data_IF_692328665198
#
_entry.id   IF_692328665198
#
_cell.length_a   1.000
_cell.length_b   1.000
_cell.length_c   1.000
_cell.angle_alpha   90.00
_cell.angle_beta   90.00
_cell.angle_gamma   90.00
#
_symmetry.space_group_name_H-M   'P 1'
#
loop_
_entity.id
_entity.type
_entity.pdbx_description
1 polymer ?
#
# COMPACT_ATOMS: atom_id res chain seq x y z
N UNK A 1 -9.69 -5.92 -12.55
CA UNK A 1 -10.92 -6.93 -11.52
C UNK A 1 -11.91 -6.47 -12.68
N UNK A 2 -12.60 -7.78 -13.66
CA UNK A 2 -13.75 -8.11 -14.48
C UNK A 2 -14.96 -8.04 -13.54
N UNK A 3 -15.20 -6.83 -12.69
CA UNK A 3 -16.25 -6.43 -12.19
C UNK A 3 -17.80 -6.72 -13.41
N UNK A 4 -17.96 -6.53 -13.96
CA UNK A 4 -19.45 -6.10 -15.02
C UNK A 4 -19.61 -7.99 -15.03
N UNK A 5 -19.03 -8.82 -15.28
CA UNK A 5 -19.04 -9.96 -15.62
C UNK A 5 -18.97 -11.00 -14.21
N UNK A 6 -18.28 -10.69 -13.16
CA UNK A 6 -18.15 -11.66 -12.39
C UNK A 6 -18.64 -11.02 -10.70
N UNK A 7 -19.05 -9.75 -10.87
CA UNK A 7 -19.72 -9.25 -9.54
C UNK A 7 -20.63 -8.41 -10.24
N UNK A 8 -21.52 -8.52 -10.80
CA UNK A 8 -22.73 -7.71 -11.17
C UNK A 8 -23.21 -6.98 -10.06
N UNK A 9 -23.57 -7.15 -9.04
CA UNK A 9 -24.07 -6.27 -7.90
C UNK A 9 -23.13 -5.33 -7.50
N UNK A 10 -22.07 -5.19 -7.81
CA UNK A 10 -21.05 -4.33 -7.40
C UNK A 10 -20.89 -3.83 -8.73
N UNK A 11 -21.18 -4.19 -9.69
CA UNK A 11 -21.05 -3.21 -10.96
C UNK A 11 -21.73 -1.78 -11.22
N UNK A 12 -22.79 -2.19 -10.87
CA UNK A 12 -23.89 -0.93 -10.41
C UNK A 12 -23.37 0.03 -9.70
N UNK A 13 -22.38 -0.52 -8.62
CA UNK A 13 -22.05 1.06 -7.79
C UNK A 13 -20.78 1.61 -8.79
N UNK A 14 -20.15 1.16 -9.21
CA UNK A 14 -19.13 1.62 -10.18
C UNK A 14 -19.76 2.43 -11.08
N UNK A 15 -20.50 1.52 -11.71
CA UNK A 15 -21.26 3.58 -12.69
C UNK A 15 -21.76 4.17 -12.00
N UNK A 16 -22.43 3.92 -11.26
CA UNK A 16 -22.94 5.26 -10.33
C UNK A 16 -21.75 6.07 -9.64
N UNK A 17 -20.84 5.65 -9.46
CA UNK A 17 -19.57 6.06 -8.82
C UNK A 17 -19.17 7.19 -9.97
N UNK A 18 -19.23 6.38 -11.25
CA UNK A 18 -18.59 7.36 -12.82
C UNK A 18 -19.77 8.16 -13.10
N UNK A 19 -20.84 7.66 -12.82
CA UNK A 19 -22.17 9.09 -12.86
C UNK A 19 -21.57 10.25 -12.30
N UNK A 20 -21.44 10.06 -10.66
CA UNK A 20 -20.86 10.89 -9.96
C UNK A 20 -19.48 11.59 -10.71
N UNK A 21 -19.36 11.30 -11.30
CA UNK A 21 -17.59 11.90 -11.68
C UNK A 21 -16.33 11.25 -11.22
N UNK A 22 -16.35 10.04 -10.62
CA UNK A 22 -15.07 9.06 -10.31
C UNK A 22 -14.41 8.91 -11.65
N UNK A 23 -13.34 9.01 -11.89
CA UNK A 23 -12.54 8.41 -13.08
C UNK A 23 -12.55 7.01 -12.49
N UNK A 24 -12.95 5.94 -13.44
CA UNK A 24 -12.52 4.57 -13.49
C UNK A 24 -11.26 4.02 -13.97
N UNK A 25 -10.31 3.81 -13.73
CA UNK A 25 -9.04 2.85 -14.26
C UNK A 25 -9.41 1.49 -13.86
N UNK A 26 -8.97 1.00 -14.63
CA UNK A 26 -8.67 -0.49 -15.07
C UNK A 26 -7.02 -1.01 -14.99
N UNK A 27 -6.82 -2.07 -14.17
CA UNK A 27 -5.12 -2.54 -14.55
C UNK A 27 -5.87 -3.99 -14.60
N UNK A 28 -5.61 -4.44 -15.95
CA UNK A 28 -6.05 -5.71 -16.39
C UNK A 28 -5.41 -6.24 -17.66
N UNK A 29 -4.54 -7.34 -17.66
CA UNK A 29 -4.13 -7.83 -19.17
C UNK A 29 -4.54 -7.79 -20.08
N UNK A 30 -6.06 -7.96 -19.47
CA UNK A 30 -7.11 -8.23 -21.03
C UNK A 30 -8.02 -6.97 -20.66
N UNK A 31 -8.51 -6.50 -22.11
CA UNK A 31 -9.25 -5.32 -21.86
C UNK A 31 -11.26 -6.41 -22.03
N UNK A 32 -11.09 -6.74 -20.61
CA UNK A 32 -12.41 -6.98 -19.89
C UNK A 32 -13.62 -5.95 -20.15
N UNK A 33 -15.10 -6.66 -20.15
CA UNK A 33 -15.93 -5.73 -20.22
C UNK A 33 -16.16 -4.29 -19.12
N UNK A 34 -15.60 -4.53 -18.04
CA UNK A 34 -15.45 -3.55 -16.84
C UNK A 34 -14.24 -2.67 -17.78
N UNK A 35 -13.54 -3.03 -18.39
CA UNK A 35 -12.02 -2.15 -18.79
C UNK A 35 -12.52 -1.59 -19.91
N UNK A 36 -13.92 -2.23 -21.01
CA UNK A 36 -14.37 -1.63 -21.96
C UNK A 36 -15.15 -0.70 -21.46
N UNK A 37 -15.46 0.31 -20.51
CA UNK A 37 -16.50 1.18 -19.97
C UNK A 37 -15.62 1.71 -19.20
N UNK A 38 -14.38 1.38 -18.41
CA UNK A 38 -13.73 2.34 -17.77
C UNK A 38 -13.00 3.87 -18.40
N UNK A 39 -12.61 4.27 -18.09
CA UNK A 39 -11.91 5.87 -18.20
C UNK A 39 -10.99 5.73 -18.83
N UNK A 40 -9.84 4.63 -18.39
CA UNK A 40 -8.45 4.21 -18.75
C UNK A 40 -8.53 2.85 -18.53
N UNK A 41 -7.65 2.03 -19.77
CA UNK A 41 -7.00 0.79 -19.15
C UNK A 41 -5.66 0.78 -19.70
N UNK A 42 -5.60 0.24 -18.41
CA UNK A 42 -3.46 -0.14 -18.49
C UNK A 42 -3.14 -1.66 -18.65
N UNK A 43 -2.90 -1.73 -19.70
CA UNK A 43 -2.73 -3.77 -20.17
C UNK A 43 -1.49 -3.90 -19.78
N UNK A 44 -1.40 -4.32 -18.13
CA UNK A 44 -0.06 -4.89 -17.94
C UNK A 44 0.11 -6.24 -17.86
N UNK A 45 1.37 -6.57 -18.13
CA UNK A 45 1.82 -7.75 -18.19
C UNK A 45 1.12 -8.63 -16.65
N UNK A 46 0.91 -9.73 -17.04
CA UNK A 46 0.07 -10.42 -16.07
C UNK A 46 1.14 -10.85 -15.11
N UNK A 47 0.73 -10.53 -13.80
CA UNK A 47 1.47 -10.87 -12.25
C UNK A 47 2.79 -9.99 -11.82
N UNK A 48 2.70 -8.94 -12.69
CA UNK A 48 3.67 -7.64 -12.41
C UNK A 48 2.94 -6.35 -11.63
N UNK A 49 1.74 -6.71 -11.07
CA UNK A 49 1.27 -5.88 -10.20
C UNK A 49 1.92 -5.12 -8.96
N UNK A 50 2.61 -6.33 -8.07
CA UNK A 50 3.68 -5.53 -7.47
C UNK A 50 4.52 -4.65 -7.84
N UNK A 51 4.88 -4.95 -8.87
CA UNK A 51 5.89 -4.01 -9.60
C UNK A 51 5.50 -2.47 -9.88
N UNK A 52 4.13 -2.87 -10.11
CA UNK A 52 3.69 -1.56 -11.22
C UNK A 52 3.29 -0.41 -9.21
N UNK A 53 2.81 -1.06 -8.24
CA UNK A 53 2.70 -0.33 -7.45
C UNK A 53 4.11 0.03 -6.69
N UNK A 54 5.05 -0.81 -6.55
CA UNK A 54 6.20 -0.33 -6.19
C UNK A 54 6.97 0.85 -7.12
N UNK A 55 6.72 0.73 -8.59
CA UNK A 55 6.94 1.99 -9.21
C UNK A 55 6.24 3.53 -8.82
N UNK A 56 4.71 2.82 -8.38
CA UNK A 56 4.28 4.21 -8.30
C UNK A 56 4.45 4.70 -6.90
N UNK A 57 4.59 4.00 -6.08
CA UNK A 57 5.34 4.53 -4.90
C UNK A 57 6.66 5.21 -4.96
N UNK A 58 7.27 4.84 -5.75
CA UNK A 58 8.58 5.92 -6.34
C UNK A 58 8.57 7.18 -6.55
N UNK A 59 7.66 7.04 -7.62
CA UNK A 59 6.90 8.20 -7.80
C UNK A 59 6.65 9.36 -6.67
N UNK A 60 5.79 8.76 -6.31
CA UNK A 60 5.00 9.45 -4.90
C UNK A 60 5.79 9.94 -3.89
N UNK A 61 7.29 8.81 -3.34
CA UNK A 61 8.13 8.97 -2.37
C UNK A 61 8.87 10.51 -3.22
N UNK A 62 9.63 10.08 -4.46
CA UNK A 62 10.46 10.66 -4.84
C UNK A 62 9.88 12.13 -5.50
N UNK A 63 8.75 12.05 -5.46
CA UNK A 63 7.99 13.87 -5.74
C UNK A 63 7.75 14.22 -4.20
N UNK A 64 8.10 13.92 -3.19
CA UNK A 64 7.75 14.25 -1.77
C UNK A 64 6.04 14.50 -1.38
N UNK A 65 5.28 13.46 -2.42
CA UNK A 65 3.59 13.40 -2.27
C UNK A 65 3.33 12.59 -1.23
N UNK A 66 3.25 11.98 -0.37
CA UNK A 66 3.28 11.01 0.32
C UNK A 66 2.81 11.76 1.55
N UNK A 67 1.75 10.78 2.40
CA UNK A 67 1.07 11.39 3.56
C UNK A 67 1.66 11.57 4.62
N UNK A 68 2.59 11.72 4.82
CA UNK A 68 3.55 12.01 6.18
C UNK A 68 3.14 11.91 7.50
N UNK A 69 2.04 12.99 7.92
CA UNK A 69 1.36 12.76 9.12
C UNK A 69 0.66 11.47 9.30
N UNK A 70 -0.26 11.76 8.40
CA UNK A 70 -1.28 9.67 8.03
C UNK A 70 0.05 8.56 8.63
N UNK A 71 1.44 8.23 7.70
CA UNK A 71 2.06 7.41 7.83
C UNK A 71 2.94 7.44 9.29
N UNK A 72 3.11 8.53 10.11
CA UNK A 72 3.40 8.74 11.41
C UNK A 72 2.52 8.30 12.48
N UNK A 73 1.40 8.89 12.54
CA UNK A 73 0.25 8.29 13.08
C UNK A 73 -0.51 6.90 13.14
N UNK A 74 -0.04 6.56 11.81
CA UNK A 74 -1.36 5.47 11.80
C UNK A 74 -1.02 4.24 11.07
N UNK A 75 0.95 4.47 11.38
CA UNK A 75 1.33 3.30 10.58
C UNK A 75 3.03 2.94 11.33
N UNK A 76 3.48 1.71 11.40
CA UNK A 76 4.52 1.69 11.33
C UNK A 76 6.21 1.96 10.84
N UNK A 77 5.53 3.23 9.92
CA UNK A 77 7.03 3.93 9.12
C UNK A 77 7.90 4.70 10.01
N UNK A 78 7.21 4.95 11.67
CA UNK A 78 8.20 5.96 12.15
C UNK A 78 9.15 4.95 13.01
N UNK A 79 9.02 3.52 13.40
CA UNK A 79 9.15 2.58 14.17
C UNK A 79 11.00 2.14 13.77
N UNK A 80 11.56 2.12 14.67
CA UNK A 80 12.53 2.02 14.45
C UNK A 80 13.56 0.73 14.54
N UNK A 81 14.15 0.40 13.13
CA UNK A 81 15.01 -0.87 12.58
C UNK A 81 16.43 -1.07 13.58
N UNK A 82 16.87 -2.18 13.28
CA UNK A 82 18.42 -2.07 13.93
C UNK A 82 18.86 -1.83 12.70
N UNK A 83 20.17 -1.76 12.55
CA UNK A 83 20.62 -2.12 11.36
C UNK A 83 21.70 -3.11 11.38
N UNK A 84 21.60 -3.83 12.54
CA UNK A 84 22.71 -5.09 12.85
C UNK A 84 21.45 -6.45 12.33
N UNK A 85 20.37 -6.49 12.39
CA UNK A 85 19.66 -7.53 12.33
C UNK A 85 18.30 -7.51 11.68
N UNK A 86 17.97 -6.25 11.08
CA UNK A 86 16.88 -5.62 10.25
C UNK A 86 15.79 -5.89 11.58
N UNK A 87 15.63 -6.28 12.78
CA UNK A 87 14.51 -6.45 13.55
C UNK A 87 14.07 -4.49 13.93
N UNK A 88 12.75 -4.97 14.18
CA UNK A 88 12.22 -3.20 15.28
C UNK A 88 12.51 -3.62 16.32
N UNK A 89 12.76 -2.26 16.48
CA UNK A 89 13.35 -2.16 17.86
C UNK A 89 12.48 -1.88 18.93
N UNK A 90 12.71 -2.84 20.22
CA UNK A 90 11.66 -2.73 21.51
C UNK A 90 12.48 -2.13 22.66
N UNK A 91 11.62 -1.84 23.54
CA UNK A 91 12.11 -1.26 24.92
C UNK A 91 10.90 -2.72 25.84
N UNK A 92 12.22 -3.76 26.45
CA UNK A 92 11.81 -4.15 27.00
C UNK A 92 11.87 -5.74 26.30
N UNK A 93 11.20 -6.66 27.20
CA UNK A 93 11.15 -7.83 26.52
C UNK A 93 9.84 -8.38 26.31
N UNK A 94 9.34 -10.14 25.54
CA UNK A 94 8.19 -10.35 25.33
C UNK A 94 6.90 -9.91 24.80
N UNK A 95 5.97 -10.13 24.37
CA UNK A 95 4.71 -10.01 23.65
C UNK A 95 4.38 -8.73 24.02
N UNK A 96 4.45 -7.78 25.27
CA UNK A 96 3.96 -6.69 25.90
C UNK A 96 5.42 -5.34 25.68
N UNK A 97 6.26 -5.77 25.29
CA UNK A 97 7.63 -4.79 24.83
C UNK A 97 7.03 -4.03 23.75
N UNK A 98 7.25 -3.06 24.58
CA UNK A 98 6.55 -1.42 23.33
C UNK A 98 7.80 -1.25 22.31
N UNK A 99 7.34 -0.46 20.77
CA UNK A 99 8.18 -0.53 19.87
C UNK A 99 8.59 1.13 20.29
N UNK A 100 10.13 1.13 19.60
CA UNK A 100 10.15 2.51 19.87
C UNK A 100 10.37 3.03 18.45
N UNK A 101 10.52 4.72 18.75
CA UNK A 101 10.33 6.23 17.99
C UNK A 101 11.15 6.81 17.88
N UNK A 102 11.80 7.25 16.97
CA UNK A 102 13.02 8.36 17.66
C UNK A 102 11.75 9.61 17.93
N UNK A 103 11.93 10.19 18.95
CA UNK A 103 11.44 11.58 19.43
C UNK A 103 12.32 13.02 19.28
N UNK A 104 12.07 13.85 17.61
CA UNK A 104 12.85 15.24 16.93
C UNK A 104 12.43 16.00 18.18
N UNK A 105 11.57 16.07 19.15
CA UNK A 105 11.74 16.95 20.29
C UNK A 105 12.65 16.88 21.55
N UNK A 106 12.60 15.66 22.17
CA UNK A 106 13.35 15.06 22.77
C UNK A 106 14.65 14.65 22.63
N UNK A 107 15.31 14.60 20.88
CA UNK A 107 15.93 13.95 20.89
C UNK A 107 16.56 12.84 21.18
N UNK A 108 15.35 11.86 21.17
CA UNK A 108 15.98 10.54 21.65
C UNK A 108 14.97 9.29 21.81
N UNK A 109 15.37 8.16 21.13
CA UNK A 109 14.46 6.92 21.38
C UNK A 109 13.50 7.00 22.44
N UNK A 110 12.22 6.64 22.28
CA UNK A 110 11.23 6.93 23.11
C UNK A 110 10.02 5.68 22.68
N UNK A 111 9.51 5.22 23.62
CA UNK A 111 8.28 3.80 23.20
C UNK A 111 6.75 4.60 22.53
N UNK A 112 6.41 4.08 21.65
CA UNK A 112 5.55 4.58 20.47
C UNK A 112 4.19 4.97 21.46
N UNK A 113 4.16 4.40 22.29
CA UNK A 113 2.78 4.92 22.85
C UNK A 113 2.97 6.04 24.11
N UNK A 114 4.41 6.68 24.20
CA UNK A 114 4.40 7.84 25.00
C UNK A 114 3.34 9.13 24.57
N UNK A 115 2.91 9.77 24.99
CA UNK A 115 2.48 11.00 24.87
C UNK A 115 2.97 12.06 24.37
N UNK A 116 2.40 13.30 23.52
CA UNK A 116 3.02 14.19 22.96
C UNK A 116 4.58 14.13 22.25
N UNK A 117 4.56 13.00 21.74
CA UNK A 117 5.83 12.49 21.01
C UNK A 117 5.96 13.07 19.56
N UNK A 118 6.68 13.82 19.17
CA UNK A 118 7.15 13.96 17.64
C UNK A 118 8.03 12.93 17.07
N UNK A 119 7.42 11.98 16.44
CA UNK A 119 8.30 11.09 15.94
C UNK A 119 8.64 11.33 14.67
N UNK A 120 9.86 10.53 14.37
CA UNK A 120 10.61 10.97 13.15
C UNK A 120 10.25 9.86 12.21
N UNK A 121 9.76 10.64 11.06
CA UNK A 121 9.49 9.73 9.64
C UNK A 121 10.38 9.13 9.25
N UNK A 122 11.56 9.77 9.28
CA UNK A 122 12.78 9.31 8.29
C UNK A 122 14.09 10.03 9.17
N UNK A 123 15.20 8.89 9.13
CA UNK A 123 16.96 9.10 10.08
C UNK A 123 17.37 8.04 10.33
N UNK A 124 18.88 8.37 10.39
CA UNK A 124 19.31 7.46 11.10
C UNK A 124 19.88 7.80 12.46
N UNK A 125 19.88 7.50 13.24
CA UNK A 125 19.81 7.10 14.95
C UNK A 125 20.93 6.23 15.37
N UNK A 126 21.14 6.81 16.95
CA UNK A 126 22.07 5.64 17.58
C UNK A 126 21.24 5.61 18.77
N UNK A 127 21.27 4.41 19.19
CA UNK A 127 20.20 4.11 20.61
C UNK A 127 21.10 3.15 20.79
N UNK A 128 21.48 3.46 22.47
CA UNK A 128 22.39 2.16 23.04
C UNK A 128 23.67 1.87 22.20
N UNK A 129 24.30 2.40 21.68
CA UNK A 129 25.44 2.44 20.90
C UNK A 129 25.09 1.40 19.65
N UNK A 130 23.57 0.92 19.03
CA UNK A 130 23.49 0.45 18.39
C UNK A 130 22.56 1.41 17.30
N UNK A 131 22.73 1.81 15.71
CA UNK A 131 22.81 1.90 14.47
C UNK A 131 21.47 1.85 14.38
N UNK A 132 20.38 2.62 14.22
CA UNK A 132 19.25 2.55 14.24
C UNK A 132 18.43 3.31 12.60
N UNK A 133 17.79 2.98 11.84
CA UNK A 133 16.86 3.49 10.72
C UNK A 133 15.32 3.76 11.13
N UNK A 134 14.60 4.78 11.08
CA UNK A 134 12.84 4.29 10.42
C UNK A 134 12.75 3.04 9.62
N UNK A 135 11.36 2.49 9.59
CA UNK A 135 10.59 1.26 8.62
C UNK A 135 10.70 2.33 7.72
N UNK A 136 10.23 3.14 7.17
CA UNK A 136 10.36 3.78 5.98
C UNK A 136 11.57 4.26 5.13
N UNK A 137 12.58 4.25 5.89
CA UNK A 137 13.49 4.26 5.23
C UNK A 137 13.65 3.19 4.44
N UNK A 138 14.15 2.20 5.37
CA UNK A 138 13.79 0.77 4.57
C UNK A 138 13.05 0.59 3.50
N UNK A 139 11.83 1.31 3.49
CA UNK A 139 10.64 1.13 2.18
C UNK A 139 11.09 2.17 1.03
N UNK A 140 12.04 3.21 1.68
CA UNK A 140 12.36 4.03 0.51
C UNK A 140 13.39 3.04 -0.49
N UNK A 141 14.61 2.81 0.45
CA UNK A 141 15.65 1.87 -0.07
C UNK A 141 15.01 0.86 -1.23
N UNK A 142 14.32 -0.14 -0.55
CA UNK A 142 13.14 -0.83 -1.62
C UNK A 142 12.30 -0.76 -2.78
N UNK A 143 11.63 0.73 -2.68
CA UNK A 143 10.93 1.25 -3.50
C UNK A 143 11.91 2.11 -4.30
N UNK A 144 13.09 2.66 -3.98
CA UNK A 144 13.69 3.46 -4.88
C UNK A 144 15.02 2.36 -6.29
N UNK A 145 14.69 0.73 -6.20
CA UNK A 145 15.28 0.24 -6.76
C UNK A 145 14.32 0.06 -8.01
N UNK A 146 12.58 0.66 -7.99
CA UNK A 146 11.83 0.36 -9.01
C UNK A 146 11.53 1.62 -9.58
N UNK A 147 12.86 1.99 -10.51
CA UNK A 147 12.77 3.22 -11.39
C UNK A 147 11.62 3.32 -12.31
N UNK A 148 11.13 4.24 -13.31
CA UNK A 148 10.40 3.95 -13.85
C UNK A 148 10.57 2.88 -15.21
N UNK A 149 11.80 3.14 -15.53
CA UNK A 149 12.44 2.30 -16.70
C UNK A 149 12.57 0.76 -16.26
N UNK A 150 12.61 0.88 -15.61
CA UNK A 150 12.70 -0.75 -14.37
C UNK A 150 11.45 -1.22 -14.45
N UNK A 151 10.62 -0.66 -13.80
CA UNK A 151 9.22 -0.76 -13.69
C UNK A 151 8.69 -1.40 -15.19
N UNK A 152 8.97 -0.04 -16.31
CA UNK A 152 8.35 -0.13 -17.34
C UNK A 152 8.95 -2.08 -17.94
N UNK A 153 10.05 -2.11 -17.59
CA UNK A 153 10.74 -3.33 -18.09
C UNK A 153 9.58 -4.86 -17.74
N UNK A 154 9.70 -4.43 -16.69
CA UNK A 154 8.97 -5.55 -15.79
C UNK A 154 7.14 -6.14 -15.93
N UNK A 155 6.79 -4.59 -15.98
CA UNK A 155 5.30 -4.55 -16.63
C UNK A 155 5.04 -4.30 -17.78
N UNK A 156 5.92 -4.15 -18.75
CA UNK A 156 5.60 -3.86 -20.18
C UNK A 156 4.66 -2.52 -20.46
N UNK A 157 4.41 -1.51 -19.86
CA UNK A 157 3.65 -0.16 -19.87
C UNK A 157 4.81 1.16 -19.76
N UNK A 158 4.60 1.96 -20.89
CA UNK A 158 5.49 2.68 -20.77
C UNK A 158 5.54 4.08 -19.85
N UNK A 159 6.72 3.79 -19.53
CA UNK A 159 7.11 4.89 -18.44
C UNK A 159 6.38 6.13 -18.30
N UNK A 160 5.84 6.42 -18.88
CA UNK A 160 5.35 7.69 -19.03
C UNK A 160 3.81 7.76 -18.57
N UNK A 161 3.55 6.50 -18.86
CA UNK A 161 1.81 6.00 -17.90
C UNK A 161 2.03 5.18 -16.80
N UNK A 162 2.98 4.86 -16.38
CA UNK A 162 3.30 4.22 -14.87
C UNK A 162 3.11 5.89 -14.42
N UNK A 163 3.88 6.84 -14.64
CA UNK A 163 3.89 8.43 -14.11
C UNK A 163 3.02 8.93 -13.99
N UNK A 164 2.43 8.84 -15.10
CA UNK A 164 0.93 9.53 -15.14
C UNK A 164 -0.11 8.74 -14.09
N UNK A 165 -0.38 7.21 -14.22
CA UNK A 165 -0.87 7.10 -13.23
C UNK A 165 -0.38 6.75 -11.77
N UNK A 166 0.35 7.07 -11.11
CA UNK A 166 0.76 7.49 -10.10
C UNK A 166 0.47 9.22 -9.55
N UNK A 167 0.67 10.09 -10.76
CA UNK A 167 0.14 11.28 -10.56
C UNK A 167 -1.38 11.04 -10.22
N UNK A 168 -2.10 10.45 -11.29
CA UNK A 168 -3.74 10.06 -11.12
C UNK A 168 -4.30 9.69 -9.93
N UNK A 169 -3.39 9.00 -9.19
CA UNK A 169 -4.12 7.91 -8.01
C UNK A 169 -3.53 9.26 -7.12
N UNK A 170 -2.48 9.75 -6.96
CA UNK A 170 -2.10 10.62 -5.82
C UNK A 170 -2.95 11.96 -5.57
N UNK A 171 -3.54 12.48 -6.73
CA UNK A 171 -4.33 13.77 -7.02
C UNK A 171 -5.65 13.70 -6.48
N UNK A 172 -6.01 12.20 -6.35
CA UNK A 172 -7.77 12.01 -6.36
C UNK A 172 -8.24 12.14 -5.45
N UNK A 173 -7.73 12.12 -4.07
CA UNK A 173 -8.11 12.41 -3.35
C UNK A 173 -9.06 12.25 -2.61
N UNK A 174 -9.69 11.35 -2.36
CA UNK A 174 -8.87 9.81 -2.36
C UNK A 174 -9.41 8.82 -3.68
N UNK A 175 -8.68 7.91 -3.38
CA UNK A 175 -8.52 7.17 -4.11
C UNK A 175 -8.87 5.62 -3.67
N UNK A 176 -9.76 4.60 -4.20
CA UNK A 176 -10.05 3.41 -3.95
C UNK A 176 -9.55 2.33 -4.64
N UNK A 177 -9.01 1.03 -3.95
CA UNK A 177 -8.17 -0.03 -5.05
C UNK A 177 -8.93 -1.16 -4.78
N UNK A 178 -9.51 -1.49 -5.45
CA UNK A 178 -10.22 -2.68 -6.18
C UNK A 178 -9.48 -4.08 -6.76
N UNK A 179 -9.05 -4.79 -5.45
CA UNK A 179 -8.05 -5.47 -6.35
C UNK A 179 -8.88 -7.47 -6.89
N UNK A 180 -8.14 -7.73 -7.51
CA UNK A 180 -8.74 -8.88 -8.23
C UNK A 180 -8.43 -10.31 -7.18
N UNK A 181 -9.29 -11.62 -7.78
CA UNK A 181 -8.67 -12.80 -7.29
C UNK A 181 -7.43 -13.13 -8.05
N UNK A 182 -7.57 -12.83 -9.30
CA UNK A 182 -6.09 -13.23 -10.20
C UNK A 182 -5.13 -12.82 -9.41
N UNK A 183 -4.89 -11.95 -8.72
CA UNK A 183 -3.66 -11.92 -7.79
C UNK A 183 -3.07 -12.59 -6.80
N UNK A 184 -4.06 -13.62 -6.47
CA UNK A 184 -3.83 -14.71 -5.31
C UNK A 184 -3.98 -15.68 -6.28
N UNK A 185 -3.66 -16.39 -7.29
CA UNK A 185 -3.55 -17.24 -8.16
C UNK A 185 -2.53 -17.11 -8.81
N UNK A 186 -1.21 -16.63 -8.04
CA UNK A 186 0.33 -16.29 -8.55
C UNK A 186 0.93 -17.33 -7.05
N UNK A 187 2.52 -17.09 -7.54
CA UNK A 187 3.59 -17.71 -6.96
C UNK A 187 3.77 -16.58 -6.43
N UNK A 188 4.04 -16.47 -4.45
CA UNK A 188 3.84 -15.40 -3.57
C UNK A 188 2.57 -14.34 -3.70
N UNK A 189 1.51 -15.21 -3.72
CA UNK A 189 -0.19 -14.39 -3.86
C UNK A 189 0.27 -13.33 -2.99
N UNK A 190 0.50 -13.42 -1.57
CA UNK A 190 0.41 -12.58 -0.25
C UNK A 190 1.30 -11.14 -0.99
N UNK A 191 2.35 -11.17 -1.89
CA UNK A 191 3.08 -9.55 -1.98
C UNK A 191 2.06 -8.82 -2.78
N UNK A 192 1.15 -9.37 -4.26
CA UNK A 192 0.26 -8.13 -4.74
C UNK A 192 -0.11 -7.20 -3.68
N UNK A 193 -1.28 -8.39 -2.55
CA UNK A 193 -1.52 -7.87 -1.67
C UNK A 193 -1.00 -6.75 -0.70
N UNK A 194 -0.14 -6.98 -0.43
CA UNK A 194 0.75 -5.92 0.95
C UNK A 194 1.12 -5.07 0.25
N UNK A 195 1.67 -4.86 -1.11
CA UNK A 195 2.34 -4.39 -1.57
C UNK A 195 1.07 -2.87 -2.14
N UNK A 196 0.14 -3.10 -2.61
CA UNK A 196 -0.95 -2.53 -2.85
C UNK A 196 -1.37 -1.30 -1.64
N UNK A 197 -1.58 -2.80 -0.62
CA UNK A 197 -2.04 -2.10 0.75
C UNK A 197 -0.99 -0.79 1.37
N UNK A 198 0.05 -1.52 1.21
CA UNK A 198 1.53 0.05 1.31
C UNK A 198 1.00 1.06 0.46
N UNK A 199 0.88 0.44 -0.98
CA UNK A 199 0.87 1.78 -1.83
C UNK A 199 -0.46 3.04 -1.35
N UNK A 200 -1.66 2.39 -0.75
CA UNK A 200 -2.71 3.00 0.28
C UNK A 200 -2.59 3.68 1.34
N UNK A 201 -1.59 3.46 2.00
CA UNK A 201 -0.90 3.68 3.30
C UNK A 201 0.35 4.49 2.64
N UNK A 202 0.95 4.43 2.25
CA UNK A 202 1.84 5.76 0.89
C UNK A 202 0.91 6.85 1.16
N UNK A 203 -0.11 6.99 0.19
CA UNK A 203 -1.18 7.50 -0.18
C UNK A 203 -1.81 8.52 1.14
N UNK A 204 -2.03 7.77 2.18
CA UNK A 204 -2.69 7.98 3.60
C UNK A 204 -4.18 7.88 2.62
N UNK A 205 -4.87 6.76 2.13
CA UNK A 205 -6.12 6.42 1.35
C UNK A 205 -6.48 5.54 2.34
N UNK A 206 -6.34 4.89 3.50
CA UNK A 206 -6.33 3.74 4.62
C UNK A 206 -7.48 4.61 5.67
N UNK A 207 -8.73 4.31 5.78
CA UNK A 207 -9.27 4.83 6.82
C UNK A 207 -9.52 6.16 6.33
N UNK A 208 -10.48 6.64 5.12
CA UNK A 208 -10.89 7.40 4.34
C UNK A 208 -11.96 6.82 3.66
N UNK A 209 -12.89 7.98 3.66
CA UNK A 209 -14.19 7.17 2.68
C UNK A 209 -13.96 7.51 1.21
N UNK A 210 -13.91 6.31 0.42
CA UNK A 210 -13.84 6.36 -0.62
C UNK A 210 -12.62 6.25 -0.95
N UNK A 211 -11.57 5.67 0.17
CA UNK A 211 -10.19 5.33 -0.28
C UNK A 211 -9.56 3.85 0.09
N UNK A 212 -8.39 3.64 0.27
CA UNK A 212 -7.98 2.13 0.91
C UNK A 212 -8.24 1.78 -0.43
N UNK A 213 -7.23 0.31 -0.10
CA UNK A 213 -7.38 -1.16 -0.88
C UNK A 213 -8.22 -2.22 -0.04
N UNK A 214 -9.15 -3.03 -0.82
CA UNK A 214 -10.08 -3.63 -0.54
C UNK A 214 -10.01 -5.00 -1.91
N UNK A 215 -10.15 -5.76 -1.18
CA UNK A 215 -10.10 -7.04 -1.85
C UNK A 215 -11.79 -8.03 -2.17
N UNK A 216 -12.28 -8.79 -2.71
CA UNK A 216 -13.38 -9.33 -2.96
C UNK A 216 -13.22 -10.48 -1.70
N UNK A 217 -13.44 -10.43 -0.32
CA UNK A 217 -13.28 -11.46 0.51
C UNK A 217 -13.74 -12.88 -0.45
N UNK A 218 -13.33 -13.88 -0.39
CA UNK A 218 -13.27 -15.01 -0.43
C UNK A 218 -14.20 -15.15 0.53
N UNK A 219 -14.93 -16.60 0.29
CA UNK A 219 -15.81 -17.00 1.33
C UNK A 219 -15.40 -17.23 2.59
N UNK A 220 -14.35 -17.31 2.66
CA UNK A 220 -13.55 -17.84 3.70
C UNK A 220 -13.07 -16.75 5.13
N UNK A 221 -13.27 -15.54 4.71
CA UNK A 221 -13.38 -14.08 5.58
C UNK A 221 -14.53 -13.75 6.23
N UNK A 222 -15.85 -14.59 5.74
CA UNK A 222 -16.93 -14.20 6.18
C UNK A 222 -16.87 -14.86 7.89
N UNK A 223 -16.67 -14.31 8.62
CA UNK A 223 -17.09 -14.39 10.29
C UNK A 223 -18.13 -15.50 10.44
N UNK A 224 -19.29 -15.49 9.74
CA UNK A 224 -20.84 -15.82 9.64
C UNK A 224 -20.40 -17.59 9.26
N UNK A 225 -19.27 -17.68 8.42
CA UNK A 225 -19.07 -19.07 8.08
C UNK A 225 -18.32 -19.96 8.80
N UNK A 226 -17.50 -19.29 9.55
CA UNK A 226 -15.92 -19.76 10.40
C UNK A 226 -17.51 -20.24 11.54
N UNK A 227 -17.95 -20.03 12.08
CA UNK A 227 -19.11 -20.81 13.17
C UNK A 227 -19.95 -21.67 12.79
N UNK A 228 -20.10 -21.94 11.18
CA UNK A 228 -21.11 -22.54 10.97
C UNK A 228 -20.07 -23.85 10.72
N UNK A 229 -18.56 -24.27 10.40
CA UNK A 229 -17.94 -24.79 10.61
C UNK A 229 -17.04 -25.99 11.95
N UNK A 230 -17.74 -25.15 12.39
CA UNK A 230 -17.13 -25.92 14.17
C UNK A 230 -18.31 -26.70 14.76
N UNK A 231 -19.39 -26.71 14.33
CA UNK A 231 -20.93 -27.43 14.77
C UNK A 231 -20.73 -28.66 14.02
N UNK A 232 -19.42 -29.43 13.81
CA UNK A 232 -19.56 -30.89 13.96
C UNK A 232 -18.37 -31.97 14.77
#
# INVERSE_FOLDING_TARGET
RNVADTHTSEFRYLVKARENGAKIVVVDPRLCSTAAIADQWIPIKAQTDPALALGMMNVIISKDLHAKDWLVANSVAPFLVRESDGALLRDGEGEDAAWMVWDTAANQAVPNTTEGVTAALSGTFEVNGEACRTAFDHLCDEVSKYTLEYTSEITGLDPEVIEAFAMDYINAQPAGIRMGQGMQRVYNSHSPFRTVATLAAVAGYIGVEGGGASHAGGTASDPRRHHSGVQL
#
